data_IF_148451726541
#
_entry.id   IF_148451726541
#
_cell.length_a   1.000
_cell.length_b   1.000
_cell.length_c   1.000
_cell.angle_alpha   90.00
_cell.angle_beta   90.00
_cell.angle_gamma   90.00
#
_symmetry.space_group_name_H-M   'P 1'
#
loop_
_entity.id
_entity.type
_entity.pdbx_description
1 polymer ?
#
# COMPACT_ATOMS: atom_id res chain seq x y z
N UNK A 1 -25.93 -17.63 2.71
CA UNK A 1 -24.30 -17.54 2.52
C UNK A 1 -23.63 -16.67 3.19
N UNK A 2 -24.58 -15.35 3.76
CA UNK A 2 -23.79 -14.18 4.69
C UNK A 2 -23.69 -14.92 6.20
N UNK A 3 -24.78 -15.40 6.59
CA UNK A 3 -24.62 -15.85 8.40
C UNK A 3 -23.42 -16.99 8.03
N UNK A 4 -23.49 -18.73 7.34
CA UNK A 4 -22.33 -19.46 7.06
C UNK A 4 -20.93 -18.97 6.59
N UNK A 5 -20.96 -17.90 6.06
CA UNK A 5 -19.50 -17.43 5.93
C UNK A 5 -19.39 -15.96 5.71
N UNK A 6 -19.14 -15.15 6.67
CA UNK A 6 -19.04 -13.44 7.20
C UNK A 6 -17.75 -13.48 6.21
N UNK A 7 -18.47 -11.85 5.66
CA UNK A 7 -17.32 -11.16 4.97
C UNK A 7 -16.00 -11.27 5.56
N UNK A 8 -15.09 -11.29 4.76
CA UNK A 8 -13.75 -11.24 5.32
C UNK A 8 -13.24 -12.75 6.17
N UNK A 9 -13.94 -13.72 5.85
CA UNK A 9 -13.24 -14.41 6.57
C UNK A 9 -12.51 -15.78 5.51
N UNK A 10 -11.58 -16.22 5.63
CA UNK A 10 -10.73 -17.64 5.05
C UNK A 10 -12.00 -18.29 4.36
N UNK A 11 -12.83 -18.86 5.07
CA UNK A 11 -14.19 -19.37 4.15
C UNK A 11 -14.53 -19.08 3.13
N UNK A 12 -15.12 -17.35 3.21
CA UNK A 12 -15.88 -16.99 2.50
C UNK A 12 -14.61 -16.30 1.12
N UNK A 13 -13.62 -16.35 1.35
CA UNK A 13 -12.40 -15.81 0.39
C UNK A 13 -12.49 -17.00 -0.50
N UNK A 14 -12.08 -18.16 0.37
CA UNK A 14 -12.12 -19.18 -0.58
C UNK A 14 -13.41 -19.85 -1.42
N UNK A 15 -14.68 -19.73 -1.00
CA UNK A 15 -15.67 -19.74 -1.33
C UNK A 15 -15.69 -18.21 -3.29
N UNK A 16 -15.27 -17.38 -2.63
CA UNK A 16 -15.08 -16.52 -3.68
C UNK A 16 -14.61 -16.86 -4.90
N UNK A 17 -13.27 -17.01 -4.19
CA UNK A 17 -12.02 -17.74 -4.82
C UNK A 17 -12.69 -18.97 -6.17
N UNK A 18 -13.30 -19.89 -5.56
CA UNK A 18 -13.79 -20.86 -6.18
C UNK A 18 -14.61 -20.53 -7.37
N UNK A 19 -15.52 -19.55 -7.13
CA UNK A 19 -16.68 -18.96 -7.94
C UNK A 19 -16.31 -18.15 -9.08
N UNK A 20 -15.10 -17.74 -8.64
CA UNK A 20 -14.52 -16.55 -9.44
C UNK A 20 -13.44 -17.41 -10.73
N UNK A 21 -13.05 -18.73 -9.70
CA UNK A 21 -12.35 -19.32 -10.89
C UNK A 21 -12.87 -20.61 -11.61
N UNK A 22 -14.42 -20.43 -11.60
CA UNK A 22 -15.48 -21.00 -12.80
C UNK A 22 -15.70 -20.10 -13.31
N UNK A 23 -15.67 -19.23 -13.47
CA UNK A 23 -16.41 -17.89 -14.10
C UNK A 23 -14.77 -17.27 -15.52
N UNK A 24 -13.70 -17.87 -14.39
CA UNK A 24 -12.35 -16.82 -15.04
C UNK A 24 -10.99 -17.64 -15.10
N UNK A 25 -11.12 -19.53 -15.49
CA UNK A 25 -10.30 -20.13 -15.17
C UNK A 25 -9.17 -20.11 -15.47
N UNK A 26 -8.85 -19.47 -16.36
CA UNK A 26 -7.65 -18.92 -16.87
C UNK A 26 -6.36 -17.76 -16.06
N UNK A 27 -7.50 -16.84 -15.61
CA UNK A 27 -7.30 -15.93 -14.88
C UNK A 27 -6.76 -16.35 -13.33
N UNK A 28 -7.60 -17.15 -12.91
CA UNK A 28 -7.50 -17.48 -11.10
C UNK A 28 -6.87 -18.49 -11.52
N UNK A 29 -6.49 -19.34 -12.24
CA UNK A 29 -5.80 -20.46 -12.39
C UNK A 29 -4.49 -20.03 -12.21
N UNK A 30 -3.73 -19.24 -13.07
CA UNK A 30 -2.37 -19.23 -13.25
C UNK A 30 -2.34 -18.01 -11.66
N UNK A 31 -2.95 -17.41 -11.12
CA UNK A 31 -2.60 -17.04 -9.92
C UNK A 31 -2.20 -17.77 -8.95
N UNK A 32 -3.59 -18.82 -8.34
CA UNK A 32 -2.83 -19.93 -7.59
C UNK A 32 -1.88 -20.91 -7.75
N UNK A 33 -1.73 -20.82 -9.20
CA UNK A 33 -0.12 -21.65 -9.51
C UNK A 33 0.86 -21.34 -9.09
N UNK A 34 1.18 -19.49 -8.58
CA UNK A 34 2.31 -18.95 -8.10
C UNK A 34 2.26 -19.12 -6.53
N UNK A 35 3.13 -19.14 -6.14
CA UNK A 35 3.17 -18.90 -4.33
C UNK A 35 2.59 -17.32 -3.95
N UNK A 36 2.85 -16.15 -4.44
CA UNK A 36 2.60 -15.07 -4.74
C UNK A 36 1.05 -14.89 -5.17
N UNK A 37 0.69 -15.68 -5.85
CA UNK A 37 -0.99 -15.66 -5.71
C UNK A 37 -1.83 -16.36 -5.31
N UNK A 38 -1.13 -17.78 -4.54
CA UNK A 38 -1.91 -17.98 -3.45
C UNK A 38 -1.70 -17.61 -1.86
N UNK A 39 -0.88 -16.90 -1.90
CA UNK A 39 -0.37 -15.68 -0.68
C UNK A 39 -2.07 -14.72 -0.87
N UNK A 40 -1.57 -14.18 -2.19
CA UNK A 40 -3.05 -12.95 -2.55
C UNK A 40 -4.60 -13.20 -1.67
N UNK A 41 -4.64 -14.64 -2.77
CA UNK A 41 -6.00 -15.34 -2.48
C UNK A 41 -6.49 -16.00 -1.17
N UNK A 42 -5.41 -16.34 -0.67
CA UNK A 42 -5.64 -17.09 0.83
C UNK A 42 -5.72 -16.04 2.06
N UNK A 43 -4.99 -15.07 1.71
CA UNK A 43 -4.81 -13.94 2.40
C UNK A 43 -4.50 -13.81 4.23
N UNK A 44 -3.74 -14.99 4.82
CA UNK A 44 -3.66 -15.47 6.11
C UNK A 44 -1.82 -15.36 5.75
N UNK A 45 -1.82 -13.48 5.98
CA UNK A 45 -1.00 -13.50 6.60
C UNK A 45 -1.09 -13.22 8.14
N UNK A 46 -0.63 -14.40 9.11
CA UNK A 46 -0.92 -14.43 10.30
C UNK A 46 -0.21 -13.34 10.83
N UNK A 47 -0.25 -12.40 11.54
CA UNK A 47 0.97 -11.52 12.07
C UNK A 47 0.71 -11.99 13.88
N UNK A 48 1.69 -13.25 13.64
CA UNK A 48 1.68 -13.58 15.10
C UNK A 48 3.44 -13.51 14.94
N UNK A 49 4.10 -13.53 16.16
CA UNK A 49 5.60 -13.34 16.15
C UNK A 49 6.02 -13.97 15.19
N UNK A 50 6.64 -13.70 14.26
CA UNK A 50 7.29 -14.23 13.10
C UNK A 50 6.85 -14.46 11.78
N UNK A 51 6.12 -13.42 11.37
CA UNK A 51 5.29 -13.08 9.92
C UNK A 51 5.59 -11.99 9.70
N UNK A 52 6.05 -11.31 10.25
CA UNK A 52 6.95 -9.68 9.31
C UNK A 52 8.51 -10.25 8.53
N UNK A 53 8.14 -11.15 7.45
CA UNK A 53 9.39 -11.78 7.12
C UNK A 53 10.34 -10.89 6.93
N UNK A 54 10.18 -9.42 6.68
CA UNK A 54 11.59 -8.40 6.45
C UNK A 54 11.99 -8.43 7.64
N UNK A 55 11.82 -8.07 9.06
CA UNK A 55 11.99 -7.49 10.08
C UNK A 55 11.69 -6.28 10.54
N UNK A 56 12.18 -5.44 11.30
CA UNK A 56 12.30 -4.35 12.03
C UNK A 56 12.89 -2.94 10.41
N UNK A 57 12.03 -2.18 10.17
CA UNK A 57 11.87 -1.29 9.29
C UNK A 57 12.72 -0.07 9.71
N UNK A 58 13.33 0.20 9.41
CA UNK A 58 14.10 2.20 9.32
C UNK A 58 13.75 2.87 8.57
N UNK A 59 13.42 4.15 8.23
CA UNK A 59 13.01 5.09 7.18
C UNK A 59 13.95 6.19 7.51
N UNK A 60 14.92 6.96 6.43
CA UNK A 60 15.38 7.72 6.69
C UNK A 60 15.24 8.57 6.97
N UNK A 61 15.15 9.70 7.59
CA UNK A 61 14.72 11.11 8.20
C UNK A 61 15.40 12.24 7.48
N UNK A 62 15.10 13.30 6.56
CA UNK A 62 15.12 14.47 5.40
C UNK A 62 14.55 15.28 6.29
N UNK A 63 15.26 16.54 6.51
CA UNK A 63 14.77 17.99 7.21
C UNK A 63 13.62 18.29 5.88
N UNK A 64 14.12 18.72 4.73
CA UNK A 64 13.13 18.95 3.66
C UNK A 64 13.23 17.89 2.52
N UNK A 65 12.61 17.20 2.82
CA UNK A 65 12.04 15.72 1.62
C UNK A 65 11.35 16.60 0.42
N UNK A 66 11.91 16.28 -0.73
CA UNK A 66 10.93 16.50 -1.90
C UNK A 66 9.69 15.78 -2.26
N UNK A 67 9.70 14.21 -1.86
CA UNK A 67 8.26 14.26 -1.68
C UNK A 67 7.76 13.97 -0.11
N UNK A 68 6.70 13.94 -0.09
CA UNK A 68 5.89 13.43 0.63
C UNK A 68 4.94 12.43 0.42
N UNK A 69 5.14 11.24 0.95
CA UNK A 69 4.46 9.96 0.37
C UNK A 69 3.06 9.24 1.03
N UNK A 70 2.11 9.71 1.32
CA UNK A 70 0.79 9.83 1.96
C UNK A 70 -0.11 8.49 1.76
N UNK A 71 -0.04 7.46 2.32
CA UNK A 71 -0.49 5.94 2.49
C UNK A 71 -1.41 5.83 3.30
N UNK A 72 -2.62 5.94 2.70
CA UNK A 72 -4.03 5.69 3.77
C UNK A 72 -4.37 4.31 4.07
N UNK A 73 -4.79 4.18 5.41
CA UNK A 73 -4.63 2.45 6.09
C UNK A 73 -6.12 2.61 6.48
N UNK A 74 -6.59 1.99 6.56
CA UNK A 74 -7.64 1.06 7.24
C UNK A 74 -7.41 -0.55 7.54
N UNK A 75 -6.81 -0.87 8.51
CA UNK A 75 -6.41 -2.36 8.40
C UNK A 75 -5.62 -2.86 7.87
N UNK A 76 -5.27 -4.05 7.44
CA UNK A 76 -4.45 -4.67 6.62
C UNK A 76 -2.86 -4.41 6.87
N UNK A 77 -2.58 -4.48 7.59
CA UNK A 77 -1.23 -4.20 8.04
C UNK A 77 -0.38 -4.80 7.32
N UNK A 78 -0.51 -6.11 6.71
CA UNK A 78 0.80 -7.10 5.78
C UNK A 78 0.41 -6.56 4.40
N UNK A 79 -0.61 -5.79 4.09
CA UNK A 79 -0.29 -5.11 2.82
C UNK A 79 0.39 -4.16 3.39
N UNK A 80 -0.15 -3.26 3.89
CA UNK A 80 0.92 -1.76 4.48
C UNK A 80 2.52 -2.09 4.33
N UNK A 81 2.93 -2.95 5.21
CA UNK A 81 3.94 -3.43 5.30
C UNK A 81 4.69 -3.92 4.33
N UNK A 82 4.58 -4.51 3.41
CA UNK A 82 4.98 -5.12 2.04
C UNK A 82 4.92 -3.87 1.18
N UNK A 83 4.43 -2.78 0.83
CA UNK A 83 4.09 -1.32 0.39
C UNK A 83 5.36 -0.73 1.08
N UNK A 84 5.44 -0.52 2.45
CA UNK A 84 6.38 0.16 2.87
C UNK A 84 7.88 -0.36 2.63
N UNK A 85 7.75 -2.16 2.45
CA UNK A 85 9.33 -2.67 2.10
C UNK A 85 9.52 -2.33 1.10
N UNK A 86 8.96 -2.29 0.05
CA UNK A 86 9.27 -2.15 -1.67
C UNK A 86 9.29 -0.49 -1.67
N UNK A 87 9.03 0.51 -0.67
CA UNK A 87 9.37 1.69 -1.03
C UNK A 87 10.91 1.75 -0.50
N UNK A 88 11.59 1.53 0.65
CA UNK A 88 12.99 0.88 1.16
C UNK A 88 13.62 0.30 -0.06
N UNK A 89 12.71 -0.54 -0.06
CA UNK A 89 13.59 -1.44 -1.21
C UNK A 89 14.24 -0.31 -2.53
N UNK A 90 12.85 0.71 -3.24
CA UNK A 90 13.02 0.84 -5.19
C UNK A 90 13.26 2.34 -4.58
N UNK A 91 13.27 2.61 -3.53
CA UNK A 91 13.14 4.36 -3.69
C UNK A 91 14.55 4.93 -3.54
N UNK A 92 15.53 5.34 -3.74
CA UNK A 92 17.06 5.35 -3.64
C UNK A 92 17.57 6.59 -4.33
N UNK A 93 16.89 7.02 -5.28
CA UNK A 93 17.19 8.11 -5.91
C UNK A 93 16.61 9.45 -5.54
N UNK A 94 15.51 9.69 -4.81
CA UNK A 94 14.46 10.57 -4.35
C UNK A 94 14.31 10.84 -3.04
N UNK A 95 14.81 11.90 -2.52
CA UNK A 95 14.44 12.26 -1.06
C UNK A 95 13.28 12.32 -0.59
N UNK A 96 12.30 11.72 0.60
CA UNK A 96 11.30 11.31 0.98
C UNK A 96 10.64 11.32 2.37
N UNK A 97 9.69 11.68 3.06
CA UNK A 97 8.89 11.33 4.07
C UNK A 97 7.75 10.23 3.40
N UNK A 98 7.85 9.11 4.69
CA UNK A 98 6.06 8.83 4.69
C UNK A 98 5.96 8.80 5.46
N UNK A 99 4.06 9.13 5.50
CA UNK A 99 3.53 9.95 6.00
C UNK A 99 1.74 8.36 6.13
N UNK A 100 1.88 7.75 7.11
CA UNK A 100 0.55 6.78 7.56
C UNK A 100 -0.24 7.53 7.96
N UNK A 101 -1.62 7.55 7.22
CA UNK A 101 -3.43 8.24 7.19
C UNK A 101 -3.60 6.94 8.04
N UNK A 102 -4.17 6.58 9.07
CA UNK A 102 -4.45 5.46 9.91
C UNK A 102 -5.89 6.35 10.06
N UNK A 103 -7.16 5.25 9.18
CA UNK A 103 -8.11 5.72 9.73
C UNK A 103 -9.30 5.19 10.74
N UNK A 104 -8.63 4.85 11.78
CA UNK A 104 -9.22 4.18 13.05
C UNK A 104 -9.04 3.09 12.70
N UNK A 105 -7.70 2.11 12.28
CA UNK A 105 -7.38 0.93 12.53
C UNK A 105 -7.47 -0.06 13.83
N UNK A 106 -7.91 -1.42 13.59
CA UNK A 106 -8.39 -1.89 15.35
C UNK A 106 -7.07 -3.64 15.05
N UNK A 107 -6.55 -3.69 13.53
CA UNK A 107 -5.17 -4.59 13.69
C UNK A 107 -3.54 -3.79 14.36
N UNK A 108 -2.76 -4.45 14.00
CA UNK A 108 -1.72 -4.34 14.08
C UNK A 108 -1.36 -3.04 13.43
N UNK A 109 -2.08 -2.50 12.36
CA UNK A 109 -1.37 -1.52 11.86
C UNK A 109 -1.68 0.14 12.58
N UNK A 110 -2.49 -0.30 14.10
CA UNK A 110 -2.30 0.71 14.93
C UNK A 110 -1.22 0.79 16.10
N UNK A 111 -0.05 -0.34 16.25
CA UNK A 111 0.94 -0.24 16.26
C UNK A 111 1.68 -0.49 15.37
N UNK A 112 1.48 0.14 14.63
CA UNK A 112 2.75 0.40 13.24
C UNK A 112 4.53 0.44 13.77
N UNK A 113 4.40 1.66 15.03
CA UNK A 113 5.33 2.07 15.23
C UNK A 113 6.43 1.25 15.70
N UNK A 114 5.42 0.28 16.34
CA UNK A 114 6.39 -1.26 16.95
C UNK A 114 7.62 -1.98 15.79
N UNK A 115 7.31 -1.70 14.84
CA UNK A 115 7.58 -2.75 13.60
C UNK A 115 8.60 -1.74 12.47
N UNK A 116 7.93 -0.41 12.38
CA UNK A 116 8.30 0.35 11.41
C UNK A 116 9.28 2.23 12.28
N UNK A 117 9.97 2.23 11.97
CA UNK A 117 10.51 3.12 12.69
C UNK A 117 10.79 4.81 11.27
N UNK A 118 11.13 5.99 11.94
CA UNK A 118 11.00 7.00 10.75
C UNK A 118 9.41 7.25 9.82
N UNK A 119 8.11 6.85 10.23
CA UNK A 119 7.32 7.28 10.18
C UNK A 119 6.55 8.37 10.52
N UNK A 120 6.29 9.60 10.14
CA UNK A 120 5.03 10.42 10.45
C UNK A 120 3.67 9.70 10.19
N UNK A 121 2.90 9.82 11.66
CA UNK A 121 1.55 8.67 12.19
C UNK A 121 0.82 9.54 12.27
N UNK A 122 -0.32 10.00 11.04
CA UNK A 122 -1.79 10.60 11.20
C UNK A 122 -2.92 9.65 11.34
N UNK A 123 -3.51 9.66 12.87
CA UNK A 123 -4.48 8.36 13.46
C UNK A 123 -5.48 9.47 13.54
N UNK A 124 -6.66 8.97 12.70
CA UNK A 124 -8.06 9.84 13.29
C UNK A 124 -8.91 8.86 14.48
N UNK A 125 -9.41 10.08 15.00
CA UNK A 125 -10.24 10.15 16.18
C UNK A 125 -11.63 8.41 15.73
N UNK A 126 -11.97 9.29 14.91
CA UNK A 126 -13.43 8.13 14.20
C UNK A 126 -12.99 8.52 12.41
N UNK A 127 -13.08 7.07 12.10
CA UNK A 127 -13.38 6.56 11.07
C UNK A 127 -14.37 7.67 9.70
N UNK A 128 -13.30 8.38 8.71
CA UNK A 128 -13.41 9.70 7.96
C UNK A 128 -13.50 9.29 6.56
N UNK A 129 -13.09 7.81 6.17
CA UNK A 129 -13.47 7.81 5.02
C UNK A 129 -11.84 8.19 4.00
N UNK A 130 -11.50 7.82 2.79
CA UNK A 130 -10.81 7.99 2.03
C UNK A 130 -10.35 8.98 1.96
N UNK A 131 -11.21 9.95 1.20
CA UNK A 131 -10.89 11.21 0.95
C UNK A 131 -10.71 11.93 2.31
N UNK A 132 -11.24 11.96 3.05
CA UNK A 132 -10.94 12.64 4.57
C UNK A 132 -9.89 12.56 4.56
N UNK A 133 -9.38 11.04 5.13
CA UNK A 133 -8.50 10.79 5.86
C UNK A 133 -7.11 11.22 5.04
N UNK A 134 -7.16 10.98 3.69
CA UNK A 134 -5.94 11.38 2.52
C UNK A 134 -5.49 13.20 2.93
N UNK A 135 -6.79 13.79 2.92
CA UNK A 135 -6.89 15.25 2.86
C UNK A 135 -5.93 15.24 4.33
N UNK A 136 -6.46 14.95 5.75
CA UNK A 136 -6.01 15.37 6.90
C UNK A 136 -4.75 14.71 6.82
N UNK A 137 -4.04 13.52 6.22
CA UNK A 137 -2.35 13.43 6.28
C UNK A 137 -1.73 14.37 5.95
N UNK A 138 -2.02 14.67 4.43
CA UNK A 138 -1.39 15.31 3.82
C UNK A 138 -1.24 17.08 4.41
N UNK A 139 -1.83 17.83 5.26
CA UNK A 139 -1.40 18.88 6.16
C UNK A 139 0.16 18.46 6.67
N UNK A 140 0.45 17.17 6.96
CA UNK A 140 1.15 16.90 8.06
C UNK A 140 2.52 17.02 6.97
N UNK A 141 2.51 16.57 5.79
CA UNK A 141 3.83 16.69 4.32
C UNK A 141 4.41 18.20 4.52
N UNK A 142 5.93 17.71 4.41
CA UNK A 142 6.83 18.67 4.12
C UNK A 142 7.99 18.88 3.32
N UNK A 143 7.09 17.75 1.96
CA UNK A 143 7.61 17.94 0.94
C UNK A 143 7.45 18.73 -0.32
N UNK A 144 8.37 19.40 -1.19
CA UNK A 144 7.72 20.14 -2.41
C UNK A 144 6.66 19.52 -3.29
N UNK A 145 6.10 17.91 -3.48
CA UNK A 145 4.99 17.29 -3.84
C UNK A 145 4.76 16.42 -3.05
N UNK A 146 3.45 16.21 -3.06
CA UNK A 146 2.44 14.73 -2.57
C UNK A 146 1.96 13.89 -3.40
N UNK A 147 2.74 12.35 -2.76
CA UNK A 147 2.68 11.24 -3.42
C UNK A 147 1.17 10.66 -2.70
N UNK A 148 -0.15 10.40 -2.71
CA UNK A 148 -0.67 9.41 -2.42
C UNK A 148 -0.70 8.29 -3.04
N UNK A 149 -0.37 7.16 -2.31
CA UNK A 149 0.32 5.72 -2.79
C UNK A 149 -1.02 4.70 -1.71
N UNK A 150 -1.48 3.95 -2.58
CA UNK A 150 -2.34 2.81 -1.91
C UNK A 150 -1.85 1.96 -1.12
N UNK A 151 -2.41 1.67 0.21
CA UNK A 151 -1.50 0.57 1.20
C UNK A 151 -1.18 -0.71 0.46
N UNK A 152 -1.84 -0.84 -0.76
CA UNK A 152 -2.26 -2.72 -0.93
C UNK A 152 -0.85 -2.39 -2.77
N UNK A 153 -0.16 -1.54 -2.99
CA UNK A 153 0.66 -1.66 -3.93
C UNK A 153 2.25 -1.77 -3.66
N UNK A 154 2.48 -1.79 -4.63
CA UNK A 154 4.19 -2.39 -4.35
C UNK A 154 4.85 -1.91 -5.68
N UNK A 155 6.32 -0.90 -4.75
CA UNK A 155 6.64 0.37 -5.98
C UNK A 155 7.53 -0.82 -6.72
N UNK A 156 7.95 -0.25 -7.89
CA UNK A 156 9.67 -0.84 -8.48
C UNK A 156 10.77 0.19 -8.64
N UNK A 157 11.74 -0.13 -9.16
CA UNK A 157 12.66 0.81 -9.48
C UNK A 157 12.48 1.84 -10.01
N UNK A 158 12.62 3.13 -9.72
CA UNK A 158 12.81 4.26 -10.31
C UNK A 158 11.23 4.71 -10.45
N UNK A 159 10.30 4.45 -10.19
CA UNK A 159 8.99 5.01 -10.06
C UNK A 159 8.35 6.04 -9.46
N UNK A 160 9.43 6.60 -8.41
CA UNK A 160 9.35 8.02 -7.55
C UNK A 160 10.21 9.04 -8.77
N UNK A 161 10.91 8.59 -9.09
CA UNK A 161 12.44 9.23 -9.50
C UNK A 161 11.69 10.02 -11.19
N UNK A 162 10.99 8.42 -11.75
CA UNK A 162 10.26 9.31 -13.24
C UNK A 162 8.95 10.30 -13.30
N UNK A 163 8.12 10.03 -11.65
CA UNK A 163 7.42 11.33 -11.75
C UNK A 163 7.76 12.47 -11.62
N UNK A 164 8.65 12.42 -10.21
CA UNK A 164 9.42 13.82 -9.79
C UNK A 164 10.69 14.24 -10.98
N UNK A 165 10.68 13.27 -11.92
CA UNK A 165 11.36 14.17 -13.13
C UNK A 165 10.49 14.89 -14.31
N UNK A 166 8.88 14.08 -14.33
CA UNK A 166 8.78 14.67 -14.83
C UNK A 166 7.49 15.69 -14.91
N UNK A 167 6.98 15.87 -13.82
CA UNK A 167 6.35 16.80 -12.91
C UNK A 167 7.63 18.33 -12.98
N UNK A 168 8.89 18.19 -13.03
CA UNK A 168 9.71 18.86 -12.95
C UNK A 168 10.43 19.03 -14.20
N UNK A 169 9.74 18.58 -15.40
CA UNK A 169 10.36 18.39 -16.66
C UNK A 169 9.39 20.00 -17.51
N UNK A 170 8.43 20.32 -17.23
CA UNK A 170 7.51 21.67 -17.25
C UNK A 170 6.69 22.13 -16.42
N UNK A 171 6.51 23.51 -16.73
CA UNK A 171 6.18 23.99 -15.16
C UNK A 171 4.38 24.23 -15.05
N UNK A 172 4.24 23.97 -15.97
CA UNK A 172 2.60 23.67 -16.50
C UNK A 172 2.31 22.54 -16.11
N UNK A 173 3.06 21.38 -15.84
CA UNK A 173 2.15 20.08 -15.32
C UNK A 173 1.97 20.32 -13.64
N UNK A 174 0.71 20.46 -13.36
CA UNK A 174 0.31 20.43 -12.35
C UNK A 174 0.29 19.22 -11.49
N UNK A 175 0.37 17.85 -11.95
CA UNK A 175 -0.47 16.77 -11.63
C UNK A 175 0.14 15.75 -12.49
N UNK A 176 0.72 14.53 -12.22
CA UNK A 176 1.83 13.73 -12.49
C UNK A 176 0.82 12.05 -11.85
N UNK A 177 0.14 11.03 -12.58
CA UNK A 177 0.31 9.39 -11.86
C UNK A 177 1.22 8.69 -12.92
N UNK A 178 0.76 7.87 -11.97
CA UNK A 178 1.79 6.06 -12.29
C UNK A 178 1.16 5.57 -13.29
N UNK A 179 2.14 4.37 -13.76
CA UNK A 179 1.21 3.43 -14.72
C UNK A 179 1.27 2.29 -13.66
N UNK A 180 -0.12 1.76 -13.38
CA UNK A 180 -0.63 0.71 -12.92
C UNK A 180 -0.73 -0.88 -13.24
N UNK A 181 -0.16 -1.71 -12.92
CA UNK A 181 -0.06 -2.64 -13.41
C UNK A 181 -0.60 -3.74 -12.94
N UNK A 182 -1.68 -4.74 -13.10
CA UNK A 182 -1.79 -6.18 -11.89
C UNK A 182 -0.39 -6.68 -12.16
N UNK A 183 -0.13 -7.97 -11.12
CA UNK A 183 0.64 -9.03 -10.66
C UNK A 183 0.51 -9.79 -11.77
N UNK A 184 -0.25 -9.73 -12.68
CA UNK A 184 0.03 -10.50 -14.13
C UNK A 184 0.14 -10.01 -15.31
N UNK A 185 0.65 -8.89 -15.14
CA UNK A 185 1.36 -7.95 -15.90
C UNK A 185 -0.06 -6.90 -16.33
N UNK A 186 -1.16 -7.06 -16.61
CA UNK A 186 -2.01 -6.49 -17.26
C UNK A 186 -2.12 -4.82 -16.60
N UNK A 187 -2.66 -4.42 -17.71
CA UNK A 187 -2.44 -2.55 -17.45
C UNK A 187 -3.82 -3.04 -16.45
N UNK A 188 -3.33 -1.83 -15.13
CA UNK A 188 -4.69 -1.57 -14.40
C UNK A 188 -5.22 0.43 -14.95
N UNK A 189 -4.14 1.31 -15.03
CA UNK A 189 -3.84 1.99 -15.51
C UNK A 189 -3.22 2.62 -15.64
N UNK A 190 -3.16 4.04 -16.68
CA UNK A 190 -1.94 4.82 -17.53
C UNK A 190 -1.64 6.14 -17.02
N UNK A 191 -1.74 6.49 -15.72
CA UNK A 191 -1.51 7.81 -15.53
C UNK A 191 -2.57 9.06 -15.82
#
# INVERSE_FOLDING_TARGET
VNKAFPKGTRKRKLLNYSFNTVKHPVKYGKMYATKEGRNLIEGDFKIGEGYLTGGHLSFPQYENPTVSIVIPCYNQIHYTYACLQSILEFTKDVTYEVIIADDVSTDATAEISRFVDGLVICRNQTNQGFLRNCNQAAKAAKGKYIMFLNNDTKVTEGWLSSLVNLIESDDTIGMVGSKLVYPDGRLQEAG
#
